data_IF_552283520739
#
_entry.id   IF_552283520739
#
_cell.length_a   1.000
_cell.length_b   1.000
_cell.length_c   1.000
_cell.angle_alpha   90.00
_cell.angle_beta   90.00
_cell.angle_gamma   90.00
#
_symmetry.space_group_name_H-M   'P 1'
#
loop_
_entity.id
_entity.type
_entity.pdbx_description
1 polymer ?
#
# COMPACT_ATOMS: atom_id res chain seq x y z
N UNK A 1 16.27 -1.88 11.38
CA UNK A 1 16.30 -1.70 9.90
C UNK A 1 14.81 -2.19 9.79
N UNK A 2 14.31 -3.06 9.82
CA UNK A 2 13.00 -3.41 9.14
C UNK A 2 11.50 -2.65 9.32
N UNK A 3 11.61 -1.69 10.23
CA UNK A 3 10.57 -0.40 10.20
C UNK A 3 10.71 0.53 8.80
N UNK A 4 11.58 0.78 8.57
CA UNK A 4 12.10 1.39 7.26
C UNK A 4 11.40 0.87 6.18
N UNK A 5 11.63 -0.56 6.05
CA UNK A 5 12.01 -2.09 5.21
C UNK A 5 9.90 -1.40 4.94
N UNK A 6 8.84 -1.81 6.03
CA UNK A 6 7.63 -1.74 5.84
C UNK A 6 7.52 -0.32 5.82
N UNK A 7 8.06 0.68 6.07
CA UNK A 7 6.97 2.14 5.50
C UNK A 7 7.12 2.33 3.93
N UNK A 8 8.60 1.52 3.80
CA UNK A 8 9.18 1.59 2.31
C UNK A 8 8.08 1.19 1.27
N UNK A 9 7.42 -0.12 1.80
CA UNK A 9 6.89 -1.33 1.01
C UNK A 9 5.46 -0.74 0.70
N UNK A 10 4.76 0.12 2.13
CA UNK A 10 3.43 0.61 2.04
C UNK A 10 3.38 1.41 1.63
N UNK A 11 4.31 2.74 1.42
CA UNK A 11 4.35 3.63 0.54
C UNK A 11 4.15 3.28 -1.01
N UNK A 12 5.27 2.41 -1.89
CA UNK A 12 5.48 1.71 -2.56
C UNK A 12 3.85 1.46 -2.87
N UNK A 13 3.31 0.47 -2.24
CA UNK A 13 1.89 -0.05 -2.06
C UNK A 13 0.90 1.45 -2.80
N UNK A 14 0.38 2.50 -1.75
CA UNK A 14 -0.12 3.43 -1.66
C UNK A 14 0.34 4.11 -2.79
N UNK A 15 0.96 4.79 -3.07
CA UNK A 15 1.42 5.42 -4.17
C UNK A 15 1.36 4.12 -5.50
N UNK A 16 1.06 3.35 -5.66
CA UNK A 16 0.71 2.43 -6.42
C UNK A 16 2.17 2.18 -7.57
N UNK A 17 2.66 1.79 -6.90
CA UNK A 17 4.46 1.79 -7.68
C UNK A 17 5.03 1.01 -7.50
N UNK A 18 4.58 -0.26 -6.43
CA UNK A 18 4.64 -1.70 -6.34
C UNK A 18 6.14 -2.60 -7.00
N UNK A 19 7.13 -2.33 -6.72
CA UNK A 19 8.50 -2.66 -7.17
C UNK A 19 8.63 -3.48 -7.29
N UNK A 20 7.91 -4.41 -6.27
CA UNK A 20 7.90 -6.18 -6.08
C UNK A 20 9.15 -6.65 -5.24
N UNK A 21 9.93 -6.26 -4.70
CA UNK A 21 11.23 -6.59 -4.07
C UNK A 21 10.73 -7.36 -2.55
N UNK A 22 9.32 -6.40 -1.95
CA UNK A 22 9.09 -7.18 -1.28
C UNK A 22 7.75 -7.97 -1.41
N UNK A 23 7.66 -9.00 -1.56
CA UNK A 23 6.93 -10.24 -2.07
C UNK A 23 6.38 -11.35 -1.07
N UNK A 24 5.61 -11.50 -0.64
CA UNK A 24 4.37 -12.66 0.11
C UNK A 24 4.67 -13.81 -0.94
N UNK A 25 5.67 -14.84 -0.35
CA UNK A 25 5.67 -16.11 -1.32
C UNK A 25 4.75 -17.50 -0.49
N UNK A 26 4.48 -17.41 0.86
CA UNK A 26 3.57 -18.20 1.44
C UNK A 26 2.11 -17.86 0.99
N UNK A 27 1.29 -18.14 0.87
CA UNK A 27 -0.16 -17.81 0.43
C UNK A 27 -1.06 -17.59 1.63
N UNK A 28 -0.97 -17.64 2.52
CA UNK A 28 -1.61 -17.11 3.68
C UNK A 28 -1.10 -15.51 3.43
N UNK A 29 0.61 -15.16 3.92
CA UNK A 29 0.83 -14.07 3.54
C UNK A 29 0.44 -13.65 2.16
N UNK A 30 0.08 -13.55 0.91
CA UNK A 30 -0.49 -13.57 -0.23
C UNK A 30 -2.13 -12.83 0.80
N UNK A 31 -2.95 -13.65 0.50
CA UNK A 31 -4.24 -13.11 0.82
C UNK A 31 -3.97 -11.94 1.83
N UNK A 32 -3.16 -11.70 3.12
CA UNK A 32 -3.07 -10.57 3.52
C UNK A 32 -2.44 -9.51 2.78
N UNK A 33 -1.24 -9.61 1.74
CA UNK A 33 -0.91 -8.70 0.83
C UNK A 33 -2.19 -8.28 0.18
N UNK A 34 -3.15 -8.77 -0.36
CA UNK A 34 -3.96 -8.72 -0.70
C UNK A 34 -5.11 -7.28 -0.26
N UNK A 35 -5.04 -7.62 0.89
CA UNK A 35 -6.24 -6.83 2.04
C UNK A 35 -5.41 -5.57 2.05
N UNK A 36 -4.19 -5.32 2.06
CA UNK A 36 -3.03 -3.97 2.09
C UNK A 36 -3.44 -3.59 0.88
N UNK A 37 -3.46 -4.21 -0.39
CA UNK A 37 -3.90 -3.58 -1.43
C UNK A 37 -4.82 -2.53 -1.57
N UNK A 38 -6.32 -3.52 -1.08
CA UNK A 38 -7.26 -2.75 -1.42
C UNK A 38 -7.68 -1.85 -0.31
N UNK A 39 -6.72 -1.77 0.72
CA UNK A 39 -7.07 -0.51 1.96
C UNK A 39 -5.90 0.51 1.76
N UNK A 40 -4.91 0.47 0.90
CA UNK A 40 -3.83 1.31 0.34
C UNK A 40 -4.78 1.95 -0.61
N UNK A 41 -5.47 1.62 -1.48
CA UNK A 41 -6.35 2.24 -2.85
C UNK A 41 -7.02 3.01 -2.62
N UNK A 42 -7.84 2.83 -1.02
CA UNK A 42 -8.91 3.27 -0.52
C UNK A 42 -8.44 4.24 0.07
N UNK A 43 -7.55 4.52 0.94
CA UNK A 43 -6.27 5.46 1.51
C UNK A 43 -6.39 6.65 0.29
N UNK A 44 -5.44 6.18 -0.84
CA UNK A 44 -5.44 7.18 -1.93
C UNK A 44 -6.53 7.77 -2.41
N UNK A 45 -7.75 6.72 -2.49
CA UNK A 45 -8.79 7.71 -2.89
C UNK A 45 -9.50 8.60 -2.21
N UNK A 46 -8.74 8.54 -0.85
CA UNK A 46 -9.83 9.12 0.12
C UNK A 46 -8.51 10.75 -0.25
N UNK A 47 -7.62 10.24 0.27
CA UNK A 47 -6.64 11.58 0.22
C UNK A 47 -6.86 12.31 -1.25
N UNK A 48 -7.13 11.57 -2.43
CA UNK A 48 -7.37 12.66 -3.75
C UNK A 48 -9.10 12.74 -3.28
N UNK A 49 -9.99 12.83 -2.69
CA UNK A 49 -10.98 13.15 -2.42
C UNK A 49 -11.05 14.73 -1.65
N UNK A 50 -10.07 14.24 -0.76
CA UNK A 50 -9.80 15.36 0.54
C UNK A 50 -9.15 16.62 -0.23
N UNK A 51 -8.18 16.09 -1.10
CA UNK A 51 -7.21 17.49 -1.90
C UNK A 51 -8.52 18.24 -2.81
N UNK A 52 -9.18 17.07 -3.82
CA UNK A 52 -10.35 17.97 -3.93
C UNK A 52 -11.27 18.66 -3.73
N UNK A 53 -11.88 18.80 -2.21
CA UNK A 53 -12.64 19.36 -1.18
C UNK A 53 -12.01 20.74 -0.74
N UNK A 54 -10.99 20.56 -0.72
CA UNK A 54 -9.91 21.85 -0.11
C UNK A 54 -9.95 22.86 -1.35
N UNK A 55 -9.71 22.57 -2.95
CA UNK A 55 -9.22 22.98 -3.89
C UNK A 55 -10.96 23.93 -4.30
#
# INVERSE_FOLDING_TARGET
SSYLVSIYFLMATLCTVGYGDISAEQDDDRILMIFVMLIGASLFAIIISNMSNLV
#
